data_IF_354606896123
#
_entry.id   IF_354606896123
#
_cell.length_a   1.000
_cell.length_b   1.000
_cell.length_c   1.000
_cell.angle_alpha   90.00
_cell.angle_beta   90.00
_cell.angle_gamma   90.00
#
_symmetry.space_group_name_H-M   'P 1'
#
loop_
_entity.id
_entity.type
_entity.pdbx_description
1 polymer ?
#
# COMPACT_ATOMS: atom_id res chain seq x y z
N UNK A 1 -5.54 8.65 -3.83
CA UNK A 1 -6.68 9.19 -3.85
C UNK A 1 -6.46 10.42 -4.47
N UNK A 2 -6.29 11.34 -3.43
CA UNK A 2 -6.16 12.96 -3.74
C UNK A 2 -5.38 13.15 -5.50
N UNK A 3 -4.55 12.53 -5.91
CA UNK A 3 -3.89 12.98 -6.83
C UNK A 3 -4.75 12.58 -8.32
N UNK A 4 -5.90 11.37 -8.12
CA UNK A 4 -6.26 10.80 -8.87
C UNK A 4 -8.11 11.88 -8.60
N UNK A 5 -7.85 12.45 -7.38
CA UNK A 5 -8.97 13.52 -7.47
C UNK A 5 -8.76 14.41 -8.15
N UNK A 6 -7.44 14.82 -7.91
CA UNK A 6 -7.23 16.57 -8.85
C UNK A 6 -6.88 16.34 -10.46
N UNK A 7 -6.90 14.75 -10.97
CA UNK A 7 -6.88 14.78 -12.44
C UNK A 7 -8.27 14.26 -13.01
N UNK A 8 -9.49 14.71 -11.64
CA UNK A 8 -10.88 14.01 -12.29
C UNK A 8 -11.19 13.21 -12.90
N UNK A 9 -10.70 11.57 -11.77
CA UNK A 9 -11.30 10.64 -12.70
C UNK A 9 -12.23 10.12 -11.29
N UNK A 10 -13.29 9.46 -11.73
CA UNK A 10 -14.89 8.56 -11.24
C UNK A 10 -14.06 8.37 -9.71
N UNK A 11 -15.18 8.31 -8.53
CA UNK A 11 -14.53 7.76 -7.80
C UNK A 11 -14.54 6.26 -7.44
N UNK A 12 -14.64 5.65 -8.10
CA UNK A 12 -14.53 3.93 -8.34
C UNK A 12 -12.96 3.77 -9.03
N UNK A 13 -12.35 4.69 -10.01
CA UNK A 13 -11.02 4.65 -10.16
C UNK A 13 -10.00 5.54 -9.14
N UNK A 14 -10.81 6.32 -8.35
CA UNK A 14 -9.99 6.71 -6.93
C UNK A 14 -9.63 5.81 -6.18
N UNK A 15 -10.75 5.27 -5.84
CA UNK A 15 -10.12 3.66 -4.79
C UNK A 15 -9.76 3.06 -5.35
N UNK A 16 -9.52 2.47 -6.31
CA UNK A 16 -8.70 1.10 -7.21
C UNK A 16 -7.31 2.19 -7.35
N UNK A 17 -6.70 3.35 -7.49
CA UNK A 17 -5.43 4.26 -7.29
C UNK A 17 -5.15 4.08 -5.92
N UNK A 18 -5.90 4.62 -5.27
CA UNK A 18 -5.55 4.48 -3.78
C UNK A 18 -4.94 3.19 -3.22
N UNK A 19 -5.83 2.27 -3.59
CA UNK A 19 -5.40 0.95 -3.09
C UNK A 19 -4.14 0.67 -3.86
N UNK A 20 -3.93 0.32 -5.12
CA UNK A 20 -2.76 -0.01 -6.29
C UNK A 20 -1.32 0.64 -5.22
N UNK A 21 -1.65 1.91 -5.64
CA UNK A 21 -0.42 3.26 -4.43
C UNK A 21 0.15 2.36 -3.16
N UNK A 22 -1.40 2.06 -2.57
CA UNK A 22 -0.98 1.99 -1.22
C UNK A 22 -0.71 0.70 -1.14
N UNK A 23 -0.49 -0.47 -1.95
CA UNK A 23 -0.60 -1.74 -1.23
C UNK A 23 0.85 -2.06 -2.36
N UNK A 24 2.14 -1.89 -1.47
CA UNK A 24 3.33 -2.45 -2.37
C UNK A 24 3.71 -4.08 -2.13
N UNK A 25 4.54 -4.03 -3.38
CA UNK A 25 5.20 -5.66 -3.18
C UNK A 25 5.92 -5.41 -1.71
N UNK A 26 5.87 -5.17 -0.33
CA UNK A 26 6.65 -5.35 0.86
C UNK A 26 7.51 -6.51 0.92
N UNK A 27 6.93 -7.96 0.13
CA UNK A 27 8.03 -8.99 0.45
C UNK A 27 8.90 -9.09 -0.46
N UNK A 28 8.84 -8.47 -2.09
CA UNK A 28 9.85 -8.23 -2.55
C UNK A 28 11.04 -7.01 -1.91
N UNK A 29 10.62 -6.16 -1.09
CA UNK A 29 11.32 -5.02 -0.55
C UNK A 29 12.05 -5.66 0.33
N UNK A 30 11.61 -6.50 1.62
CA UNK A 30 12.58 -7.20 2.31
C UNK A 30 13.81 -8.11 1.79
N UNK A 31 13.26 -8.73 0.75
CA UNK A 31 14.14 -9.94 0.14
C UNK A 31 15.09 -8.99 -0.54
N UNK A 32 15.05 -7.82 -0.98
CA UNK A 32 15.92 -7.03 -1.57
C UNK A 32 16.83 -5.90 -0.37
N UNK A 33 16.48 -5.98 0.40
CA UNK A 33 17.00 -5.79 1.86
C UNK A 33 18.22 -6.56 2.24
N UNK A 34 17.18 -7.63 2.58
CA UNK A 34 18.11 -8.98 3.16
C UNK A 34 19.59 -9.02 2.21
N UNK A 35 19.55 -8.79 0.91
CA UNK A 35 20.20 -9.24 -0.36
C UNK A 35 21.40 -8.54 -0.41
N UNK A 36 21.03 -7.33 -0.08
CA UNK A 36 21.52 -6.02 -0.23
C UNK A 36 22.32 -4.90 0.34
N UNK A 37 21.45 -5.18 1.51
CA UNK A 37 21.60 -4.04 2.34
C UNK A 37 21.77 -4.86 4.02
N UNK A 38 22.02 -4.17 5.26
CA UNK A 38 21.98 -5.12 6.80
C UNK A 38 20.72 -5.54 7.19
N UNK A 39 20.36 -6.39 7.80
CA UNK A 39 19.28 -7.23 8.28
C UNK A 39 18.42 -6.06 8.88
N UNK A 40 18.61 -5.17 9.66
CA UNK A 40 17.87 -4.54 9.77
C UNK A 40 17.39 -3.29 8.79
N UNK A 41 17.46 -3.38 7.69
CA UNK A 41 16.88 -2.21 6.56
C UNK A 41 15.45 -3.22 6.12
N UNK A 42 16.02 -4.61 6.39
CA UNK A 42 14.37 -5.48 6.30
C UNK A 42 13.55 -5.23 6.75
N UNK A 43 13.71 -4.68 7.94
CA UNK A 43 12.47 -4.45 9.42
C UNK A 43 11.62 -3.49 8.63
N UNK A 44 11.82 -2.31 8.21
CA UNK A 44 10.31 -1.56 7.49
C UNK A 44 9.70 -2.07 6.97
N UNK A 45 10.29 -2.64 5.84
CA UNK A 45 9.58 -3.52 4.42
C UNK A 45 8.86 -4.73 5.38
N UNK A 46 9.28 -5.66 6.31
CA UNK A 46 8.44 -6.64 7.21
C UNK A 46 6.97 -5.93 7.77
N UNK A 47 7.40 -4.69 8.62
CA UNK A 47 6.25 -3.79 9.25
C UNK A 47 5.52 -3.46 8.66
N UNK A 48 5.97 -3.17 7.59
CA UNK A 48 4.77 -2.37 6.08
C UNK A 48 3.73 -3.85 5.79
N UNK A 49 4.27 -4.95 5.43
CA UNK A 49 3.70 -6.10 4.96
C UNK A 49 2.30 -6.10 5.88
N UNK A 50 2.85 -5.79 6.85
CA UNK A 50 1.65 -6.48 8.30
C UNK A 50 0.52 -5.11 8.18
N UNK A 51 1.25 -3.67 8.13
CA UNK A 51 0.52 -2.48 7.83
C UNK A 51 -0.50 -2.14 6.52
N UNK A 52 0.21 -2.68 5.76
CA UNK A 52 -0.55 -2.64 4.54
C UNK A 52 -1.90 -2.95 4.16
N UNK A 53 -1.82 -4.25 4.19
CA UNK A 53 -3.18 -5.28 4.50
C UNK A 53 -4.33 -5.15 5.67
N UNK A 54 -3.76 -4.47 6.74
CA UNK A 54 -4.63 -3.90 7.87
C UNK A 54 -5.28 -2.55 7.48
N UNK A 55 -4.28 -1.93 7.13
CA UNK A 55 -5.14 -0.22 6.55
C UNK A 55 -5.73 -0.52 4.81
N UNK A 56 -5.10 -1.24 3.91
CA UNK A 56 -5.98 -1.60 2.90
C UNK A 56 -7.38 -2.18 3.35
N UNK A 57 -7.16 -3.39 4.30
CA UNK A 57 -8.50 -3.73 4.70
C UNK A 57 -10.16 -3.06 5.23
N UNK A 58 -9.46 -2.39 6.22
CA UNK A 58 -9.94 -1.27 6.88
C UNK A 58 -10.89 -0.46 5.31
N UNK A 59 -9.89 0.63 4.52
CA UNK A 59 -10.02 1.45 3.40
C UNK A 59 -10.98 0.66 3.04
N UNK A 60 -10.75 -0.66 2.41
CA UNK A 60 -11.99 -1.04 1.38
C UNK A 60 -13.07 -1.53 1.92
N UNK A 61 -13.23 -1.83 3.61
CA UNK A 61 -14.35 -2.04 4.05
C UNK A 61 -15.13 -0.90 4.74
N UNK A 62 -14.48 0.74 4.77
CA UNK A 62 -15.02 1.89 4.84
C UNK A 62 -15.64 2.34 3.38
N UNK A 63 -14.47 2.29 2.17
CA UNK A 63 -15.42 2.60 0.97
C UNK A 63 -16.45 1.84 0.26
N UNK A 64 -16.59 0.46 0.92
CA UNK A 64 -17.46 -0.41 0.97
C UNK A 64 -19.02 0.16 1.36
N UNK A 65 -18.97 0.66 2.90
CA UNK A 65 -20.26 0.90 4.11
C UNK A 65 -20.74 2.34 2.88
N UNK A 66 -20.02 2.99 2.00
CA UNK A 66 -20.34 4.34 1.85
C UNK A 66 -20.01 4.74 -0.23
#
# INVERSE_FOLDING_TARGET
YAAASLLGFDKSVRKTIAIEVGMQNSGLAVSLAIMHFEALAALPGAIFSIWHNISGSIAAWWWRRR
#
